data_IF_313404318783
#
_entry.id   IF_313404318783
#
_cell.length_a   1.000
_cell.length_b   1.000
_cell.length_c   1.000
_cell.angle_alpha   90.00
_cell.angle_beta   90.00
_cell.angle_gamma   90.00
#
_symmetry.space_group_name_H-M   'P 1'
#
loop_
_entity.id
_entity.type
_entity.pdbx_description
1 polymer ?
#
# COMPACT_ATOMS: atom_id res chain seq x y z
N UNK A 1 82.50 21.93 15.45
CA UNK A 1 81.66 22.03 15.05
C UNK A 1 80.39 21.48 14.40
N UNK A 2 79.70 21.31 15.53
CA UNK A 2 77.90 21.59 14.46
C UNK A 2 77.89 21.01 13.59
N UNK A 3 77.03 20.22 13.30
CA UNK A 3 75.36 20.48 12.87
C UNK A 3 75.18 18.72 13.75
N UNK A 4 73.90 18.82 14.44
CA UNK A 4 72.71 18.08 15.17
C UNK A 4 71.72 18.53 13.69
N UNK A 5 71.56 16.82 13.09
CA UNK A 5 69.87 17.26 12.45
C UNK A 5 68.87 16.24 13.01
N UNK A 6 68.22 16.43 13.50
CA UNK A 6 67.30 15.78 14.38
C UNK A 6 66.08 15.85 13.33
N UNK A 7 66.15 14.32 12.86
CA UNK A 7 64.49 14.33 12.05
C UNK A 7 63.88 14.18 13.17
N UNK A 8 62.45 14.72 12.74
CA UNK A 8 60.77 14.94 13.55
C UNK A 8 60.08 14.33 12.13
N UNK A 9 59.82 12.50 12.82
CA UNK A 9 58.93 12.17 12.27
C UNK A 9 57.45 12.70 12.90
N UNK A 10 56.94 13.31 12.18
CA UNK A 10 55.33 13.80 12.22
C UNK A 10 54.50 12.61 12.30
N UNK A 11 54.18 12.03 13.11
CA UNK A 11 53.49 10.82 13.01
C UNK A 11 51.65 11.14 12.76
N UNK A 12 51.13 11.47 11.35
CA UNK A 12 50.14 11.80 11.17
C UNK A 12 48.94 10.14 12.17
N UNK A 13 48.51 10.36 12.77
CA UNK A 13 47.73 9.73 13.24
C UNK A 13 46.56 10.29 11.81
N UNK A 14 45.89 9.33 11.11
CA UNK A 14 45.02 9.39 10.01
C UNK A 14 44.06 8.38 10.92
N UNK A 15 42.77 9.22 11.76
CA UNK A 15 41.72 9.07 11.92
C UNK A 15 41.16 8.23 11.00
N UNK A 16 41.55 7.06 11.28
CA UNK A 16 40.18 6.23 9.49
C UNK A 16 38.07 6.50 10.57
N UNK A 17 38.28 8.00 10.07
CA UNK A 17 36.72 8.16 10.32
C UNK A 17 35.94 7.35 9.77
N UNK A 18 35.94 6.17 9.79
CA UNK A 18 35.00 4.48 9.08
C UNK A 18 33.61 5.83 8.82
N UNK A 19 33.42 6.07 6.92
CA UNK A 19 31.99 6.49 6.76
C UNK A 19 31.55 5.60 7.14
N UNK A 20 30.12 5.22 8.07
CA UNK A 20 29.49 4.74 7.97
C UNK A 20 28.90 4.42 6.92
N UNK A 21 28.40 3.02 5.85
CA UNK A 21 28.26 2.79 4.91
C UNK A 21 26.92 2.88 5.19
N UNK A 22 26.43 4.15 4.44
CA UNK A 22 25.14 4.52 4.38
C UNK A 22 23.82 2.98 3.74
N UNK A 23 23.08 2.92 4.53
CA UNK A 23 22.38 1.64 4.20
C UNK A 23 21.65 1.51 2.97
N UNK A 24 21.78 0.41 2.69
CA UNK A 24 21.74 -0.04 1.20
C UNK A 24 19.99 0.52 0.91
N UNK A 25 19.00 0.60 1.64
CA UNK A 25 18.40 1.15 1.55
C UNK A 25 18.05 2.69 1.52
N UNK A 26 18.66 3.37 1.87
CA UNK A 26 18.69 4.77 1.89
C UNK A 26 18.52 5.54 0.39
N UNK A 27 17.64 6.06 0.21
CA UNK A 27 16.70 6.86 -1.18
C UNK A 27 15.84 6.75 -1.19
N UNK A 28 15.61 7.71 -2.58
CA UNK A 28 13.95 7.88 -2.95
C UNK A 28 13.78 6.46 -4.26
N UNK A 29 12.56 6.07 -3.93
CA UNK A 29 12.21 4.63 -4.69
C UNK A 29 10.89 4.97 -5.58
N UNK A 30 11.03 4.70 -6.84
CA UNK A 30 9.41 4.86 -7.49
C UNK A 30 9.14 2.96 -8.08
N UNK A 31 7.73 2.97 -7.75
CA UNK A 31 7.40 1.66 -7.52
C UNK A 31 7.09 1.59 -9.38
N UNK A 32 7.33 0.11 -9.73
CA UNK A 32 7.32 -0.30 -11.22
C UNK A 32 6.24 -0.97 -10.90
N UNK A 33 5.09 -0.38 -11.87
CA UNK A 33 3.45 -1.45 -11.59
C UNK A 33 3.93 -2.11 -12.98
N UNK A 34 4.54 -2.18 -13.67
CA UNK A 34 5.05 -2.84 -14.87
C UNK A 34 5.27 -4.46 -14.59
N UNK A 35 5.87 -4.03 -13.11
CA UNK A 35 6.78 -5.65 -12.86
C UNK A 35 5.67 -6.36 -12.04
N UNK A 36 4.28 -5.99 -11.91
CA UNK A 36 3.74 -6.30 -10.51
C UNK A 36 2.98 -8.18 -10.89
N UNK A 37 3.16 -8.25 -9.83
CA UNK A 37 2.80 -9.84 -9.96
C UNK A 37 1.32 -10.28 -8.87
N UNK A 38 0.81 -9.32 -9.33
CA UNK A 38 -0.81 -9.90 -8.92
C UNK A 38 -0.95 -10.86 -8.50
N UNK A 39 -1.70 -10.93 -7.03
CA UNK A 39 -2.43 -12.51 -6.51
C UNK A 39 -3.82 -12.47 -7.42
N UNK A 40 -4.12 -13.88 -7.37
CA UNK A 40 -5.03 -14.81 -8.41
C UNK A 40 -6.07 -14.79 -7.52
N UNK A 41 -5.91 -14.58 -6.15
CA UNK A 41 -7.69 -14.70 -5.16
C UNK A 41 -8.69 -13.50 -5.55
N UNK A 42 -9.57 -13.82 -5.93
CA UNK A 42 -10.64 -13.19 -6.20
C UNK A 42 -11.25 -11.83 -5.08
N UNK A 43 -11.33 -10.64 -5.27
CA UNK A 43 -12.04 -10.09 -4.25
C UNK A 43 -14.18 -10.45 -5.16
N UNK A 44 -14.70 -10.41 -3.86
CA UNK A 44 -15.32 -10.90 -4.44
C UNK A 44 -17.15 -10.40 -4.03
N UNK A 45 -18.13 -9.81 -4.69
CA UNK A 45 -18.86 -8.66 -4.20
C UNK A 45 -20.32 -9.35 -4.94
N UNK A 46 -21.40 -8.91 -4.17
CA UNK A 46 -22.76 -9.32 -4.97
C UNK A 46 -23.87 -7.88 -4.70
N UNK A 47 -24.58 -7.76 -5.72
CA UNK A 47 -25.42 -6.69 -5.67
C UNK A 47 -26.74 -7.34 -6.39
N UNK A 48 -27.32 -7.30 -5.41
CA UNK A 48 -29.17 -8.09 -5.86
C UNK A 48 -30.21 -7.94 -4.99
N UNK A 49 -30.81 -7.72 -5.78
CA UNK A 49 -32.27 -7.58 -4.37
C UNK A 49 -32.44 -5.95 -3.70
N UNK A 50 -31.91 -5.59 -4.51
CA UNK A 50 -31.52 -4.20 -3.60
C UNK A 50 -30.11 -3.66 -2.34
N UNK A 51 -29.84 -4.83 -2.32
CA UNK A 51 -28.48 -4.78 -1.83
C UNK A 51 -27.16 -5.18 -2.52
N UNK A 52 -26.03 -4.11 -1.31
CA UNK A 52 -24.73 -4.59 -2.02
C UNK A 52 -23.91 -5.83 -0.67
N UNK A 53 -23.30 -6.60 -1.21
CA UNK A 53 -22.81 -7.26 -0.32
C UNK A 53 -21.05 -7.31 -0.48
N UNK A 54 -19.93 -7.04 0.60
CA UNK A 54 -18.88 -7.39 0.05
C UNK A 54 -18.31 -8.63 0.95
N UNK A 55 -18.50 -9.98 0.32
CA UNK A 55 -18.26 -11.21 0.52
C UNK A 55 -16.61 -10.97 0.69
N UNK A 56 -15.74 -10.81 0.08
CA UNK A 56 -14.32 -10.76 0.22
C UNK A 56 -14.03 -9.53 1.60
N UNK A 57 -14.91 -9.21 1.76
CA UNK A 57 -14.00 -7.83 3.19
C UNK A 57 -13.83 -8.92 4.13
N UNK A 58 -13.15 -8.36 5.14
CA UNK A 58 -13.02 -8.77 6.91
C UNK A 58 -13.26 -8.00 7.49
N UNK A 59 -14.14 -7.44 8.56
CA UNK A 59 -15.31 -8.73 7.98
C UNK A 59 -16.41 -8.47 6.98
N UNK A 60 -16.65 -9.24 6.07
CA UNK A 60 -17.98 -9.60 4.93
C UNK A 60 -19.27 -8.00 5.81
N UNK A 61 -19.59 -8.27 4.70
CA UNK A 61 -20.71 -6.78 5.14
C UNK A 61 -22.33 -6.57 4.30
N UNK A 62 -22.77 -6.09 4.66
CA UNK A 62 -23.95 -6.33 3.32
C UNK A 62 -24.53 -4.85 3.85
N UNK A 63 -25.25 -3.58 2.78
CA UNK A 63 -25.70 -2.59 3.07
C UNK A 63 -26.79 -2.18 1.50
N UNK A 64 -27.72 -1.31 2.08
CA UNK A 64 -28.31 -1.27 1.16
C UNK A 64 -27.86 -0.35 0.01
N UNK A 65 -28.26 -0.66 -1.71
CA UNK A 65 -27.24 0.15 -2.39
C UNK A 65 -28.55 1.04 -3.31
N UNK A 66 -28.68 1.76 -2.21
CA UNK A 66 -29.67 3.06 -2.68
C UNK A 66 -29.01 4.07 -2.80
N UNK A 67 -27.71 4.29 -2.37
CA UNK A 67 -27.16 5.69 -2.61
C UNK A 67 -26.97 6.79 -1.29
N UNK A 68 -27.87 5.91 -0.43
CA UNK A 68 -27.49 6.48 0.89
C UNK A 68 -26.48 6.13 2.23
N UNK A 69 -26.00 6.80 2.52
CA UNK A 69 -24.65 6.29 3.80
C UNK A 69 -25.24 5.52 4.42
N UNK A 70 -24.98 4.56 4.52
CA UNK A 70 -25.19 3.12 5.60
C UNK A 70 -24.23 3.08 7.03
N UNK A 71 -24.07 2.43 7.78
CA UNK A 71 -23.29 2.38 9.17
C UNK A 71 -23.35 1.05 8.87
N UNK A 72 -21.26 0.99 8.42
CA UNK A 72 -21.00 -0.51 8.58
C UNK A 72 -19.88 -0.98 10.05
N UNK A 73 -20.39 -2.04 10.64
CA UNK A 73 -20.08 -2.27 12.37
C UNK A 73 -18.28 -3.17 11.75
N UNK A 74 -17.53 -3.15 12.48
CA UNK A 74 -16.55 -3.94 13.03
C UNK A 74 -15.33 -3.26 11.49
N UNK A 75 -15.57 -2.25 10.86
CA UNK A 75 -14.67 -1.92 10.05
C UNK A 75 -13.29 -1.06 10.54
N UNK A 76 -12.15 -1.61 10.28
CA UNK A 76 -11.28 -0.87 10.86
C UNK A 76 -10.82 0.09 10.22
N UNK A 77 -11.14 0.76 8.42
CA UNK A 77 -11.21 1.87 7.85
C UNK A 77 -11.93 2.53 7.08
N UNK A 78 -13.36 2.16 7.37
CA UNK A 78 -14.54 2.97 7.51
C UNK A 78 -15.27 2.48 8.58
N UNK A 79 -16.76 3.81 8.90
CA UNK A 79 -17.59 3.64 9.51
C UNK A 79 -18.87 3.75 8.94
N UNK A 80 -19.17 4.18 7.68
CA UNK A 80 -19.98 4.48 6.62
C UNK A 80 -19.94 3.64 4.98
N UNK A 81 -20.32 3.49 4.55
CA UNK A 81 -20.25 3.35 3.35
C UNK A 81 -21.75 3.63 2.47
N UNK A 82 -21.54 3.70 1.32
CA UNK A 82 -23.17 4.58 0.05
C UNK A 82 -22.11 3.89 -1.02
N UNK A 83 -23.54 2.75 -1.56
CA UNK A 83 -23.39 1.86 -2.82
C UNK A 83 -24.97 2.34 -3.84
N UNK A 84 -24.40 3.14 -4.84
CA UNK A 84 -25.34 3.58 -5.88
C UNK A 84 -25.34 3.02 -7.03
N UNK A 85 -26.54 2.61 -7.82
CA UNK A 85 -26.66 1.74 -8.93
C UNK A 85 -26.99 2.70 -9.74
N UNK A 86 -25.62 3.52 -10.94
CA UNK A 86 -26.02 4.05 -12.04
C UNK A 86 -26.83 3.87 -13.08
N UNK A 87 -26.43 2.31 -13.54
CA UNK A 87 -27.12 1.91 -14.58
C UNK A 87 -26.73 0.36 -14.94
N UNK A 88 -27.24 -0.55 -15.71
CA UNK A 88 -27.31 -1.88 -15.26
C UNK A 88 -25.64 -2.52 -15.38
N UNK A 89 -24.81 -1.62 -15.72
CA UNK A 89 -23.22 -1.79 -15.53
C UNK A 89 -22.46 -1.54 -14.94
N UNK A 90 -23.21 -0.20 -14.25
CA UNK A 90 -21.86 0.72 -13.76
C UNK A 90 -22.64 0.47 -11.94
N UNK A 91 -21.46 0.72 -11.13
CA UNK A 91 -21.97 1.48 -9.55
C UNK A 91 -21.31 1.99 -8.89
N UNK A 92 -21.44 2.81 -7.74
CA UNK A 92 -20.08 3.73 -7.65
C UNK A 92 -20.54 3.36 -5.89
N UNK A 93 -19.13 3.37 -5.44
CA UNK A 93 -19.27 3.03 -3.69
C UNK A 93 -18.36 4.11 -3.19
N UNK A 94 -18.58 4.75 -2.36
CA UNK A 94 -18.06 5.21 -1.35
C UNK A 94 -18.16 5.33 -0.17
N UNK A 95 -17.01 5.33 0.75
CA UNK A 95 -16.56 4.75 2.04
C UNK A 95 -16.51 6.46 2.92
N UNK A 96 -16.34 6.37 4.45
CA UNK A 96 -16.40 7.24 5.26
C UNK A 96 -15.79 6.75 6.24
N UNK A 97 -14.67 7.40 6.96
CA UNK A 97 -14.19 7.68 8.20
C UNK A 97 -14.61 8.51 9.08
N UNK A 98 -14.68 8.55 10.24
CA UNK A 98 -15.09 9.79 11.11
C UNK A 98 -15.75 11.12 9.92
N UNK A 99 -16.80 11.05 9.15
CA UNK A 99 -17.58 11.62 8.23
C UNK A 99 -16.47 12.37 7.02
N UNK A 100 -15.08 12.22 6.90
CA UNK A 100 -14.57 12.14 5.93
C UNK A 100 -14.68 11.19 4.95
N UNK A 101 -14.57 11.58 3.14
CA UNK A 101 -14.07 10.47 2.57
C UNK A 101 -13.17 9.62 2.38
N UNK A 102 -12.99 8.39 2.10
CA UNK A 102 -11.72 7.69 2.33
C UNK A 102 -11.50 6.67 1.23
N UNK A 103 -12.69 6.55 0.37
CA UNK A 103 -12.72 5.61 -0.80
C UNK A 103 -14.03 6.55 -1.85
N UNK A 104 -13.76 6.70 -2.86
CA UNK A 104 -14.73 7.00 -3.65
C UNK A 104 -14.59 5.99 -4.92
N UNK A 105 -14.92 5.00 -5.27
CA UNK A 105 -14.84 3.66 -6.74
C UNK A 105 -16.09 4.03 -6.94
N UNK A 106 -16.04 3.86 -8.90
CA UNK A 106 -16.78 3.95 -9.52
C UNK A 106 -16.18 2.50 -10.65
N UNK A 107 -17.09 1.19 -10.57
CA UNK A 107 -16.76 0.37 -10.98
C UNK A 107 -17.82 0.38 -12.27
N UNK A 108 -17.42 -0.43 -13.46
CA UNK A 108 -17.99 -0.81 -14.69
C UNK A 108 -17.65 -1.59 -15.64
N UNK A 109 -19.04 -2.59 -15.12
CA UNK A 109 -18.66 -3.93 -16.12
C UNK A 109 -18.95 -4.00 -17.48
N UNK A 110 -18.14 -4.62 -17.96
CA UNK A 110 -18.07 -4.93 -19.50
C UNK A 110 -19.71 -5.28 -20.01
N UNK A 111 -20.27 -5.43 -21.48
CA UNK A 111 -21.26 -5.11 -21.81
C UNK A 111 -21.58 -7.42 -21.92
N UNK A 112 -20.70 -7.88 -21.56
CA UNK A 112 -20.38 -9.62 -21.80
C UNK A 112 -19.79 -9.72 -20.37
N UNK A 113 -19.52 -8.89 -19.07
CA UNK A 113 -19.27 -8.97 -18.17
C UNK A 113 -18.17 -9.31 -17.69
N UNK A 114 -17.60 -10.05 -18.39
CA UNK A 114 -15.91 -10.54 -18.41
C UNK A 114 -15.23 -10.14 -18.16
N UNK A 115 -15.18 -8.67 -18.01
CA UNK A 115 -14.36 -7.60 -17.24
C UNK A 115 -14.57 -6.48 -16.56
N UNK A 116 -14.27 -5.81 -15.42
CA UNK A 116 -14.30 -4.71 -14.78
C UNK A 116 -13.57 -3.83 -14.70
N UNK A 117 -14.08 -2.62 -15.37
CA UNK A 117 -12.69 -1.51 -15.03
C UNK A 117 -13.37 -0.50 -13.36
N UNK A 118 -12.04 -0.34 -12.75
CA UNK A 118 -12.51 0.42 -11.29
C UNK A 118 -11.88 1.53 -11.88
N UNK A 119 -12.41 2.88 -11.14
CA UNK A 119 -11.46 4.10 -10.90
C UNK A 119 -12.08 4.30 -9.30
N UNK A 120 -10.90 4.56 -8.51
CA UNK A 120 -10.82 4.90 -7.15
C UNK A 120 -9.89 6.08 -6.78
N UNK A 121 -10.63 6.79 -6.02
CA UNK A 121 -10.10 8.38 -5.35
C UNK A 121 -9.91 7.46 -4.00
N UNK A 122 -8.68 7.63 -3.64
CA UNK A 122 -8.22 7.08 -2.35
C UNK A 122 -7.94 8.58 -1.74
N UNK A 123 -8.85 8.63 -0.40
CA UNK A 123 -9.03 9.65 0.42
C UNK A 123 -8.04 9.28 1.88
N UNK A 124 -8.09 10.14 2.61
CA UNK A 124 -7.19 9.80 3.64
C UNK A 124 -5.67 9.98 4.23
N UNK A 125 -5.36 10.96 3.42
CA UNK A 125 -4.21 11.86 3.82
C UNK A 125 -4.09 12.77 4.23
N UNK A 126 -4.08 13.32 5.79
CA UNK A 126 -4.52 14.82 6.38
C UNK A 126 -4.05 15.72 5.53
N UNK A 127 -3.04 15.93 4.46
CA UNK A 127 -2.67 16.75 3.37
C UNK A 127 -3.54 17.40 2.44
N UNK A 128 -4.89 16.39 2.14
CA UNK A 128 -6.17 16.77 1.79
C UNK A 128 -5.55 16.33 0.58
N UNK A 129 -4.19 15.45 -0.23
CA UNK A 129 -4.22 14.99 -1.33
C UNK A 129 -4.77 13.75 -1.31
N UNK A 130 -5.23 13.68 -2.44
CA UNK A 130 -6.01 12.18 -3.02
C UNK A 130 -5.04 11.44 -4.18
N UNK A 131 -5.38 9.87 -4.36
CA UNK A 131 -4.41 9.40 -5.31
C UNK A 131 -5.46 8.83 -6.11
N UNK A 132 -5.21 9.28 -7.63
CA UNK A 132 -6.30 8.40 -8.17
C UNK A 132 -5.82 7.00 -8.62
N UNK A 133 -6.39 6.02 -8.98
CA UNK A 133 -6.03 4.70 -9.14
C UNK A 133 -7.40 4.42 -10.12
N UNK A 134 -6.43 3.37 -11.01
CA UNK A 134 -7.66 3.23 -12.46
C UNK A 134 -6.96 1.55 -12.70
N UNK A 135 -7.73 0.56 -12.67
CA UNK A 135 -7.55 -1.26 -13.25
C UNK A 135 -8.40 -1.56 -13.82
N UNK A 136 -8.37 -3.11 -14.01
CA UNK A 136 -8.74 -3.34 -14.71
C UNK A 136 -8.48 -5.40 -14.30
N UNK A 137 -10.03 -5.85 -14.16
CA UNK A 137 -10.34 -6.62 -13.18
C UNK A 137 -10.75 -8.05 -14.13
N UNK A 138 -10.89 -9.13 -13.95
CA UNK A 138 -11.61 -10.48 -14.94
C UNK A 138 -12.23 -10.72 -13.94
N UNK A 139 -13.23 -11.44 -14.13
CA UNK A 139 -14.24 -12.41 -13.69
C UNK A 139 -13.59 -14.05 -13.67
N UNK A 140 -13.74 -14.52 -12.55
CA UNK A 140 -13.31 -16.26 -12.48
C UNK A 140 -14.30 -16.92 -12.26
N UNK A 141 -15.64 -16.65 -12.08
CA UNK A 141 -16.99 -17.42 -11.71
C UNK A 141 -17.85 -17.31 -12.34
N UNK A 142 -18.79 -18.09 -12.71
CA UNK A 142 -20.23 -17.41 -13.02
C UNK A 142 -20.55 -16.32 -13.06
N UNK A 143 -21.28 -15.42 -13.77
CA UNK A 143 -22.36 -14.10 -13.46
C UNK A 143 -23.78 -14.93 -13.04
N UNK A 144 -24.30 -14.36 -12.25
CA UNK A 144 -25.51 -14.57 -11.81
C UNK A 144 -26.26 -13.71 -13.07
N UNK A 145 -27.44 -14.00 -13.47
CA UNK A 145 -27.91 -13.30 -14.14
C UNK A 145 -28.98 -12.55 -13.67
N UNK A 146 -29.55 -12.84 -12.43
CA UNK A 146 -30.65 -11.98 -11.17
C UNK A 146 -29.82 -11.16 -10.30
N UNK A 147 -28.16 -11.09 -11.09
CA UNK A 147 -27.41 -9.97 -9.93
C UNK A 147 -26.76 -8.64 -11.19
N UNK A 148 -26.71 -7.46 -10.77
CA UNK A 148 -26.16 -6.34 -11.11
C UNK A 148 -24.54 -6.89 -11.57
N UNK A 149 -24.29 -6.32 -13.13
CA UNK A 149 -23.71 -6.66 -13.67
C UNK A 149 -22.07 -6.85 -12.92
N UNK A 150 -22.22 -5.98 -12.49
CA UNK A 150 -20.37 -5.76 -11.29
C UNK A 150 -20.59 -6.90 -10.05
N UNK A 151 -21.61 -7.44 -9.70
CA UNK A 151 -21.56 -8.91 -9.19
C UNK A 151 -20.35 -10.01 -9.56
N UNK A 152 -19.77 -10.22 -9.21
CA UNK A 152 -18.43 -11.60 -8.96
C UNK A 152 -17.72 -11.69 -8.22
N UNK A 153 -17.44 -12.92 -8.75
CA UNK A 153 -15.52 -12.79 -7.91
C UNK A 153 -14.68 -12.13 -9.28
N UNK A 154 -14.05 -11.43 -8.91
CA UNK A 154 -12.97 -10.62 -9.51
C UNK A 154 -11.70 -10.45 -9.27
N UNK A 155 -11.04 -10.60 -10.36
CA UNK A 155 -9.22 -10.89 -10.29
C UNK A 155 -8.70 -9.62 -10.38
N UNK A 156 -7.96 -8.72 -10.26
CA UNK A 156 -7.54 -8.01 -10.85
C UNK A 156 -5.82 -8.33 -11.69
N UNK A 157 -5.80 -7.81 -12.97
CA UNK A 157 -5.57 -8.68 -13.79
C UNK A 157 -4.12 -6.78 -14.03
N UNK A 158 -4.94 -5.64 -14.16
CA UNK A 158 -4.31 -4.54 -14.66
C UNK A 158 -4.07 -3.23 -13.63
N UNK A 159 -3.39 -2.77 -13.36
CA UNK A 159 -3.21 -1.49 -12.36
C UNK A 159 -3.16 -0.26 -13.07
N UNK A 160 -3.71 0.63 -13.97
CA UNK A 160 -2.72 1.60 -14.36
C UNK A 160 -1.52 2.03 -13.73
N UNK A 161 -0.72 2.75 -15.05
CA UNK A 161 0.66 3.18 -14.14
C UNK A 161 0.20 4.56 -13.54
N UNK A 162 0.49 5.09 -12.65
CA UNK A 162 0.07 6.14 -12.22
C UNK A 162 1.43 7.25 -12.64
N UNK A 163 1.76 8.26 -12.41
CA UNK A 163 2.59 9.43 -12.77
C UNK A 163 3.67 8.41 -11.60
N UNK A 164 5.35 8.70 -12.18
CA UNK A 164 6.19 8.24 -10.94
C UNK A 164 6.26 9.28 -9.62
N UNK A 165 5.85 10.47 -10.01
CA UNK A 165 5.76 11.27 -8.46
C UNK A 165 4.17 10.87 -7.44
N UNK A 166 3.30 10.04 -7.86
CA UNK A 166 2.51 8.98 -7.26
C UNK A 166 2.64 8.45 -6.66
N UNK A 167 3.67 7.14 -7.29
CA UNK A 167 4.69 6.18 -6.56
C UNK A 167 6.02 6.44 -6.34
N UNK A 168 6.26 7.50 -5.81
CA UNK A 168 7.04 8.00 -5.16
C UNK A 168 7.42 7.48 -3.16
N UNK A 169 8.19 7.22 -2.81
CA UNK A 169 8.90 7.04 -1.67
C UNK A 169 9.94 6.90 -1.26
N UNK A 170 10.75 8.00 -0.42
CA UNK A 170 11.87 7.44 0.92
C UNK A 170 12.13 7.29 1.46
N UNK A 171 12.87 6.02 1.67
CA UNK A 171 13.26 5.39 2.35
C UNK A 171 14.95 5.79 3.22
N UNK A 172 14.95 6.12 4.92
CA UNK A 172 16.22 6.51 5.42
C UNK A 172 16.36 5.78 6.76
N UNK A 173 17.90 5.34 6.93
CA UNK A 173 17.81 4.12 7.49
C UNK A 173 19.02 4.93 8.69
N UNK A 174 18.90 5.07 9.59
CA UNK A 174 20.23 5.79 10.75
C UNK A 174 20.38 5.30 11.25
N UNK A 175 21.56 4.30 12.01
CA UNK A 175 21.65 3.04 12.62
C UNK A 175 20.13 2.19 12.69
N UNK A 176 20.07 2.19 14.05
CA UNK A 176 18.68 1.11 14.21
C UNK A 176 17.07 1.84 13.85
N UNK A 177 17.45 2.72 13.12
CA UNK A 177 15.63 3.32 12.98
C UNK A 177 15.63 3.70 11.13
N UNK A 178 14.70 2.96 11.07
CA UNK A 178 14.02 3.44 9.38
C UNK A 178 12.77 4.26 9.25
N UNK A 179 12.88 5.10 8.46
CA UNK A 179 12.38 6.20 8.54
C UNK A 179 11.39 5.76 7.16
N UNK A 180 10.04 6.06 6.71
CA UNK A 180 9.52 6.43 5.31
C UNK A 180 8.18 7.47 5.41
N UNK A 181 8.75 8.05 3.92
CA UNK A 181 7.99 8.67 3.51
C UNK A 181 7.19 8.71 2.17
N UNK A 182 5.82 8.81 1.64
CA UNK A 182 5.36 8.78 0.70
C UNK A 182 5.23 10.06 -0.34
N UNK A 183 4.70 10.35 -1.73
CA UNK A 183 4.25 11.46 -2.00
C UNK A 183 3.04 12.12 -1.29
N UNK A 184 2.14 11.85 -0.74
CA UNK A 184 0.71 11.72 -0.28
C UNK A 184 1.53 12.41 1.17
N UNK A 185 2.30 11.88 1.74
CA UNK A 185 2.55 13.06 3.09
C UNK A 185 2.60 11.80 4.49
N UNK A 186 2.11 10.75 4.17
CA UNK A 186 2.13 9.51 4.83
C UNK A 186 3.00 9.06 5.24
N UNK A 187 3.81 8.93 6.36
CA UNK A 187 5.35 8.08 7.26
C UNK A 187 4.86 7.99 8.15
N UNK A 188 6.37 7.12 8.59
CA UNK A 188 6.56 6.90 10.06
C UNK A 188 8.18 6.47 10.23
N UNK A 189 8.61 6.24 11.45
CA UNK A 189 9.81 6.09 12.16
C UNK A 189 9.71 5.13 12.82
N UNK A 190 10.01 4.03 12.65
CA UNK A 190 10.53 2.99 13.10
C UNK A 190 11.72 2.20 14.00
N UNK A 191 11.79 1.91 15.34
CA UNK A 191 13.12 1.39 15.74
C UNK A 191 13.48 -0.49 15.36
N UNK A 192 13.87 -0.79 14.71
CA UNK A 192 14.38 -1.79 14.12
C UNK A 192 14.47 -2.85 14.88
N UNK A 193 13.71 -3.93 15.42
CA UNK A 193 13.51 -4.67 15.97
C UNK A 193 12.66 -4.40 17.25
N UNK A 194 12.09 -2.84 17.48
CA UNK A 194 11.09 -2.64 18.19
C UNK A 194 10.02 -2.91 18.45
N UNK A 195 8.86 -2.05 18.40
CA UNK A 195 7.49 -2.29 19.21
C UNK A 195 6.65 -1.80 17.68
N UNK A 196 5.87 -1.78 17.43
CA UNK A 196 4.79 -0.94 17.06
C UNK A 196 4.42 0.72 17.13
N UNK A 197 4.83 1.45 15.90
CA UNK A 197 4.65 3.18 16.30
C UNK A 197 3.35 3.31 15.47
N UNK A 198 2.98 5.09 15.44
CA UNK A 198 2.16 5.41 15.16
C UNK A 198 2.20 5.67 13.28
N UNK A 199 1.70 5.46 12.54
CA UNK A 199 1.43 6.18 11.16
C UNK A 199 1.40 7.31 11.77
N UNK A 200 1.70 8.66 10.68
CA UNK A 200 1.61 9.95 10.33
C UNK A 200 0.88 10.10 9.11
N UNK A 201 0.60 11.49 9.17
CA UNK A 201 -0.09 11.69 7.43
C UNK A 201 -1.13 11.57 6.73
N UNK A 202 -2.14 10.47 7.89
CA UNK A 202 -3.08 9.64 7.24
C UNK A 202 -4.19 9.47 8.32
N UNK A 203 -5.61 9.89 7.99
CA UNK A 203 -6.90 9.89 8.41
C UNK A 203 -7.15 8.62 9.27
N UNK A 204 -7.15 7.50 8.50
CA UNK A 204 -6.98 5.86 8.45
C UNK A 204 -5.56 5.58 9.53
N UNK A 205 -6.20 5.51 11.55
CA UNK A 205 -5.12 5.19 11.77
C UNK A 205 -4.40 3.63 11.86
N UNK A 206 -3.26 4.03 12.03
CA UNK A 206 -2.71 2.74 11.55
C UNK A 206 -1.07 3.00 12.51
N UNK A 207 -0.55 1.55 12.53
CA UNK A 207 0.70 1.07 13.24
C UNK A 207 1.63 0.62 12.67
N UNK A 208 2.62 0.61 12.63
CA UNK A 208 4.09 -0.26 12.42
C UNK A 208 5.38 -0.70 12.26
N UNK A 209 5.70 -1.78 12.51
CA UNK A 209 6.32 -2.43 13.37
C UNK A 209 7.51 -2.86 12.27
N UNK A 210 8.90 -2.39 12.17
CA UNK A 210 10.02 -2.98 11.65
C UNK A 210 10.86 -4.56 12.27
N UNK A 211 11.00 -5.67 11.41
CA UNK A 211 12.40 -6.11 11.57
C UNK A 211 13.12 -6.44 10.53
N UNK A 212 14.21 -6.91 10.73
CA UNK A 212 15.71 -7.46 9.71
C UNK A 212 15.18 -8.80 9.24
N UNK A 213 15.55 -9.15 8.11
CA UNK A 213 16.18 -10.41 7.80
C UNK A 213 17.22 -10.29 6.99
N UNK A 214 18.33 -10.42 7.74
CA UNK A 214 19.78 -10.13 7.14
C UNK A 214 20.15 -8.66 6.52
N UNK A 215 21.56 -9.02 5.74
CA UNK A 215 21.73 -7.45 5.13
C UNK A 215 20.73 -6.55 4.34
N UNK A 216 20.06 -7.53 3.78
CA UNK A 216 19.24 -6.58 2.31
C UNK A 216 17.50 -6.57 2.53
N UNK A 217 17.29 -7.36 3.95
CA UNK A 217 15.79 -7.23 3.68
C UNK A 217 15.54 -6.58 5.39
N UNK A 218 14.36 -6.37 4.94
CA UNK A 218 13.34 -5.36 5.79
C UNK A 218 12.52 -6.08 5.76
N UNK A 219 11.62 -6.26 6.94
CA UNK A 219 10.17 -6.57 7.02
C UNK A 219 9.16 -5.39 7.66
N UNK A 220 8.54 -4.93 6.97
CA UNK A 220 7.05 -4.17 7.60
C UNK A 220 6.16 -4.27 7.93
N UNK A 221 5.46 -4.40 9.27
CA UNK A 221 4.26 -5.34 9.58
C UNK A 221 3.13 -4.17 10.13
N UNK A 222 1.83 -3.86 9.39
CA UNK A 222 1.36 -2.82 9.43
C UNK A 222 -0.45 -3.38 10.35
N UNK A 223 -0.34 -2.56 11.35
CA UNK A 223 -1.57 -3.41 11.89
C UNK A 223 -2.66 -2.11 11.96
N UNK A 224 -4.09 -1.75 12.02
CA UNK A 224 -5.46 -1.51 12.46
C UNK A 224 -6.32 -1.49 13.86
N UNK A 225 -6.04 -0.64 14.89
CA UNK A 225 -6.55 -1.39 15.97
C UNK A 225 -5.99 -3.01 16.93
N UNK A 226 -5.12 -2.85 16.74
CA UNK A 226 -4.45 -4.18 17.10
C UNK A 226 -4.85 -5.11 16.12
N UNK A 227 -5.05 -5.14 14.90
CA UNK A 227 -5.56 -6.34 14.04
C UNK A 227 -4.24 -6.47 12.88
N UNK A 228 -3.43 -7.20 12.03
CA UNK A 228 -1.99 -7.39 11.30
C UNK A 228 -3.21 -7.33 10.39
N UNK A 229 -2.74 -6.13 9.29
CA UNK A 229 -3.09 -6.35 8.09
C UNK A 229 -2.20 -7.04 6.73
N UNK A 230 -1.07 -5.80 7.03
CA UNK A 230 -0.07 -6.25 5.79
C UNK A 230 1.15 -6.08 6.16
N UNK A 231 2.21 -7.38 5.85
CA UNK A 231 3.07 -7.72 6.13
C UNK A 231 3.93 -7.35 4.53
N UNK A 232 4.50 -6.35 4.71
CA UNK A 232 5.11 -5.93 3.68
C UNK A 232 7.35 -6.21 3.82
N UNK A 233 7.42 -7.49 2.87
CA UNK A 233 8.94 -7.33 2.74
C UNK A 233 9.43 -6.65 1.63
N UNK A 234 10.71 -6.13 1.80
CA UNK A 234 11.45 -5.28 1.79
C UNK A 234 12.94 -5.80 1.18
N UNK A 235 13.66 -5.78 -0.22
CA UNK A 235 14.65 -6.34 -0.74
C UNK A 235 15.48 -5.69 -1.30
N UNK A 236 16.28 -5.21 -1.30
CA UNK A 236 17.71 -4.65 -2.14
C UNK A 236 18.15 -5.53 -2.98
N UNK A 237 18.06 -5.54 -3.86
CA UNK A 237 18.65 -6.73 -4.97
C UNK A 237 20.29 -6.54 -4.69
N UNK A 238 21.22 -7.05 -5.31
CA UNK A 238 22.36 -7.41 -5.67
C UNK A 238 22.56 -5.95 -6.70
N UNK A 239 22.43 -5.72 -7.01
CA UNK A 239 22.68 -3.96 -7.74
C UNK A 239 22.48 -2.73 -7.02
N UNK A 240 21.64 -2.84 -5.93
CA UNK A 240 21.70 -1.77 -5.20
C UNK A 240 20.63 -0.92 -5.46
N UNK A 241 20.22 -1.10 -6.45
CA UNK A 241 19.02 0.11 -7.10
C UNK A 241 17.53 -0.60 -7.68
N UNK A 242 17.44 -1.62 -7.17
CA UNK A 242 16.58 -2.52 -7.63
C UNK A 242 15.75 -2.67 -6.22
N UNK A 243 14.65 -2.79 -5.43
CA UNK A 243 14.03 -2.91 -4.45
C UNK A 243 12.82 -4.03 -5.07
N UNK A 244 13.09 -5.41 -4.48
CA UNK A 244 11.89 -6.06 -4.57
C UNK A 244 11.26 -5.66 -3.21
N UNK A 245 9.83 -5.80 -3.57
CA UNK A 245 9.00 -6.19 -2.74
C UNK A 245 7.15 -7.05 -2.61
N UNK A 246 7.25 -7.14 -1.20
CA UNK A 246 6.42 -8.45 -1.32
C UNK A 246 4.88 -8.06 -0.22
N UNK A 247 3.68 -7.68 -0.68
CA UNK A 247 2.88 -7.74 0.21
C UNK A 247 2.05 -8.94 0.15
N UNK A 248 2.15 -9.19 1.56
CA UNK A 248 1.30 -10.44 2.18
C UNK A 248 -0.11 -9.84 2.84
N UNK A 249 -1.27 -9.86 2.41
CA UNK A 249 -2.51 -9.21 2.95
C UNK A 249 -3.02 -10.32 4.04
N UNK A 250 -2.64 -10.57 5.04
CA UNK A 250 -3.33 -11.36 5.58
C UNK A 250 -4.78 -11.20 5.76
N UNK A 251 -5.50 -9.71 5.57
CA UNK A 251 -6.99 -9.59 6.23
C UNK A 251 -7.72 -10.93 4.38
N UNK A 252 -6.99 -9.89 3.74
CA UNK A 252 -7.68 -11.31 2.08
C UNK A 252 -7.02 -12.45 1.90
N UNK A 253 -5.65 -12.78 2.44
CA UNK A 253 -4.69 -14.03 2.14
C UNK A 253 -4.45 -13.47 0.87
N UNK A 254 -4.11 -12.48 0.46
CA UNK A 254 -3.31 -12.41 -0.77
C UNK A 254 -2.13 -12.27 -0.99
N UNK A 255 -1.01 -12.27 -1.43
CA UNK A 255 0.12 -11.52 -1.74
C UNK A 255 0.60 -11.29 -3.40
N UNK A 256 0.62 -10.00 -3.14
CA UNK A 256 1.36 -9.02 -4.31
C UNK A 256 2.43 -8.83 -4.92
N UNK A 257 3.27 -9.43 -5.86
CA UNK A 257 4.64 -8.65 -5.86
C UNK A 257 4.93 -7.67 -6.21
N UNK A 258 6.06 -6.90 -6.82
CA UNK A 258 6.43 -5.50 -7.53
C UNK A 258 7.55 -5.02 -7.39
N UNK A 259 8.02 -4.32 -8.34
CA UNK A 259 9.32 -3.83 -7.64
C UNK A 259 9.51 -2.30 -7.26
N UNK A 260 10.76 -1.78 -7.06
CA UNK A 260 10.86 -0.53 -7.12
C UNK A 260 12.55 -0.14 -7.30
N UNK A 261 12.43 0.96 -8.55
CA UNK A 261 13.49 1.58 -8.89
C UNK A 261 14.42 2.59 -8.17
N UNK A 262 15.68 2.99 -7.60
CA UNK A 262 15.95 3.84 -6.77
C UNK A 262 16.33 5.21 -7.71
N UNK A 263 15.99 5.92 -7.28
CA UNK A 263 15.59 7.48 -8.41
C UNK A 263 17.09 8.48 -8.56
#
# INVERSE_FOLDING_TARGET
MKHFLSAVALLCAASSTSAAAQSVFNGEWVLDLSSAQLSNKPFTVTVKDGQFTCDSCVPSYTIPADGAFHPVARQTSLDEASVTIIDPRTMRMVERLRGRVVHDETDVASPDGATLTYTVVIGGATSGKTTKETGVQVRTGTADPAAHLTSGAWRTTTIADPSAEKTRFTITVNGNVMSQRNSTGQSFAATIGGGFVPISGTDIPGEVSVTRDGPRTLIETFRRQGQIGIVRTLTVLADGKTLAISNDNKLLGSVDRLTAHKS
#
